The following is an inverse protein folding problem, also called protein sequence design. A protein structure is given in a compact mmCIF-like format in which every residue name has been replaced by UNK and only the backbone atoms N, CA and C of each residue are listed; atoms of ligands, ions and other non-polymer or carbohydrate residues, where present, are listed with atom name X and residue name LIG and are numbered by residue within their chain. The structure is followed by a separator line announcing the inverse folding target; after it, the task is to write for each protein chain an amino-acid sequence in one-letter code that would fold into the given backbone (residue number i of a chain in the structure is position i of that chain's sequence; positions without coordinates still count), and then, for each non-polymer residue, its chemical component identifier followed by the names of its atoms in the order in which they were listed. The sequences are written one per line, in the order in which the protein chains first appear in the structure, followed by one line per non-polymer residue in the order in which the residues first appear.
data_IF_226761586024
#
_entry.id   IF_226761586024
#
_cell.length_a   1.000
_cell.length_b   1.000
_cell.length_c   1.000
_cell.angle_alpha   90.00
_cell.angle_beta   90.00
_cell.angle_gamma   90.00
#
_symmetry.space_group_name_H-M   'P 1'
#
loop_
_entity.id
_entity.type
_entity.pdbx_description
1 polymer ?
#
# COMPACT_ATOMS: atom_id res chain seq x y z
N UNK A 1 -14.50 -15.07 14.02
CA UNK A 1 -13.55 -15.81 12.46
C UNK A 1 -13.12 -14.45 11.81
N UNK A 2 -11.85 -13.72 12.10
CA UNK A 2 -11.76 -13.11 10.79
C UNK A 2 -12.09 -13.38 9.73
N UNK A 3 -12.96 -12.58 8.89
CA UNK A 3 -13.16 -13.10 7.39
C UNK A 3 -11.71 -13.53 6.46
N UNK A 4 -11.66 -14.01 5.23
CA UNK A 4 -10.37 -14.19 4.66
C UNK A 4 -9.96 -12.84 4.14
N UNK A 5 -8.70 -12.71 4.09
CA UNK A 5 -7.58 -12.01 3.82
C UNK A 5 -8.12 -11.02 2.28
N UNK A 6 -8.54 -10.14 1.65
CA UNK A 6 -8.71 -9.28 0.86
C UNK A 6 -7.63 -9.23 0.21
N UNK A 7 -7.48 -9.49 -1.40
CA UNK A 7 -6.32 -8.91 -2.20
C UNK A 7 -6.85 -8.46 -3.34
N UNK A 8 -6.11 -7.20 -3.45
CA UNK A 8 -6.75 -6.15 -5.07
C UNK A 8 -6.00 -6.74 -5.87
N UNK A 9 -6.15 -7.26 -7.38
CA UNK A 9 -5.33 -7.90 -8.06
C UNK A 9 -5.59 -6.75 -9.02
N UNK A 10 -4.09 -6.37 -9.80
CA UNK A 10 -4.02 -5.07 -10.75
C UNK A 10 -3.52 -5.46 -12.14
N UNK A 11 -4.20 -6.14 -12.75
CA UNK A 11 -3.18 -7.07 -13.85
C UNK A 11 -3.91 -6.48 -15.53
N UNK A 12 -3.41 -6.18 -16.09
CA UNK A 12 -4.20 -5.95 -17.48
C UNK A 12 -4.43 -6.97 -18.28
N UNK A 13 -3.52 -8.43 -18.69
CA UNK A 13 -3.44 -9.70 -19.28
C UNK A 13 -4.94 -10.42 -18.01
N UNK A 14 -5.86 -10.29 -18.86
CA UNK A 14 -7.26 -10.98 -18.73
C UNK A 14 -7.05 -11.97 -18.58
N UNK A 15 -6.03 -12.93 -19.14
CA UNK A 15 -6.11 -14.28 -18.77
C UNK A 15 -5.36 -14.58 -17.70
N UNK A 16 -3.71 -13.99 -17.59
CA UNK A 16 -3.02 -14.02 -16.45
C UNK A 16 -3.90 -13.29 -15.51
N UNK A 17 -4.62 -12.54 -15.53
CA UNK A 17 -5.68 -11.68 -13.96
C UNK A 17 -6.58 -13.38 -13.53
N UNK A 18 -7.50 -13.71 -15.07
CA UNK A 18 -8.33 -14.90 -14.12
C UNK A 18 -7.34 -15.88 -13.63
N UNK A 19 -6.02 -16.46 -14.18
CA UNK A 19 -5.26 -17.21 -13.56
C UNK A 19 -4.65 -17.43 -12.22
N UNK A 20 -4.53 -15.61 -12.03
CA UNK A 20 -4.06 -15.56 -10.39
C UNK A 20 -5.25 -15.46 -9.74
N UNK A 21 -6.41 -14.75 -9.72
CA UNK A 21 -7.06 -14.73 -8.58
C UNK A 21 -8.05 -16.66 -9.11
N UNK A 22 -8.00 -17.24 -9.61
CA UNK A 22 -8.48 -18.31 -9.22
C UNK A 22 -7.39 -19.14 -8.09
N UNK A 23 -6.58 -19.04 -8.42
CA UNK A 23 -5.50 -19.81 -7.65
C UNK A 23 -5.47 -19.06 -6.22
N UNK A 24 -5.55 -17.55 -6.24
CA UNK A 24 -5.75 -16.85 -4.57
C UNK A 24 -7.32 -17.47 -3.98
N UNK A 25 -8.24 -17.18 -5.32
CA UNK A 25 -9.42 -17.68 -4.47
C UNK A 25 -9.10 -18.94 -4.14
N UNK A 26 -8.81 -20.52 -4.27
CA UNK A 26 -8.08 -21.41 -3.80
C UNK A 26 -7.62 -21.59 -2.80
N UNK A 27 -6.83 -20.85 -2.41
CA UNK A 27 -6.14 -20.43 -1.38
C UNK A 27 -6.80 -19.79 -0.10
N UNK A 28 -7.93 -19.34 -0.57
CA UNK A 28 -8.90 -18.43 0.45
C UNK A 28 -8.64 -17.33 1.14
N UNK A 29 -8.29 -16.82 -0.52
CA UNK A 29 -7.94 -14.93 -0.60
C UNK A 29 -9.55 -14.67 -1.18
N UNK A 30 -9.89 -13.77 -0.37
CA UNK A 30 -11.25 -12.91 -1.31
C UNK A 30 -10.42 -11.89 -2.06
N UNK A 31 -10.64 -12.08 -4.07
CA UNK A 31 -9.79 -11.65 -4.40
C UNK A 31 -10.91 -10.64 -5.46
N UNK A 32 -10.54 -9.65 -5.62
CA UNK A 32 -11.02 -8.70 -6.90
C UNK A 32 -10.19 -8.18 -7.73
N UNK A 33 -10.88 -8.40 -9.04
CA UNK A 33 -9.69 -8.04 -10.03
C UNK A 33 -9.21 -6.68 -10.93
N UNK A 34 -9.11 -5.95 -11.21
CA UNK A 34 -9.46 -4.62 -11.92
C UNK A 34 -7.78 -4.82 -12.72
N UNK A 35 -7.87 -3.70 -14.32
CA UNK A 35 -7.07 -4.01 -15.39
C UNK A 35 -6.77 -2.79 -15.37
N UNK A 36 -7.13 -1.57 -14.53
CA UNK A 36 -6.18 -0.65 -15.26
C UNK A 36 -6.49 0.40 -13.45
N UNK A 37 -5.39 1.48 -13.97
CA UNK A 37 -5.51 2.69 -12.61
C UNK A 37 -6.58 3.04 -12.21
N UNK A 38 -7.69 3.56 -13.28
CA UNK A 38 -8.68 3.77 -13.15
C UNK A 38 -9.71 2.84 -12.07
N UNK A 39 -10.17 1.84 -12.18
CA UNK A 39 -10.75 0.62 -11.85
C UNK A 39 -9.89 1.04 -10.49
N UNK A 40 -9.06 0.72 -10.07
CA UNK A 40 -8.11 0.43 -9.18
C UNK A 40 -8.48 1.75 -7.93
N UNK A 41 -8.26 2.87 -8.64
CA UNK A 41 -8.99 4.09 -7.96
C UNK A 41 -10.15 3.67 -7.27
N UNK A 42 -11.29 3.57 -8.19
CA UNK A 42 -12.38 3.46 -7.62
C UNK A 42 -12.62 2.41 -7.01
N UNK A 43 -12.25 1.09 -6.92
CA UNK A 43 -12.17 0.46 -6.02
C UNK A 43 -11.40 0.74 -4.42
N UNK A 44 -9.99 1.26 -4.62
CA UNK A 44 -9.73 2.25 -3.63
C UNK A 44 -10.40 3.26 -3.09
N UNK A 45 -11.20 3.60 -3.32
CA UNK A 45 -12.68 4.79 -3.09
C UNK A 45 -13.61 3.63 -1.72
N UNK A 46 -13.97 2.31 -2.05
CA UNK A 46 -14.69 2.19 -1.74
C UNK A 46 -14.34 1.71 -0.16
N UNK A 47 -14.77 1.37 0.50
CA UNK A 47 -15.03 0.40 1.87
C UNK A 47 -15.42 -0.82 1.94
N UNK A 48 -14.67 -1.91 2.98
CA UNK A 48 -13.49 -2.06 2.79
C UNK A 48 -12.52 -1.77 2.06
N UNK A 49 -11.50 -1.58 2.47
CA UNK A 49 -10.04 -1.10 1.68
C UNK A 49 -9.61 -2.96 1.76
N UNK A 50 -8.80 -3.06 0.62
CA UNK A 50 -8.11 -4.26 0.54
C UNK A 50 -6.92 -4.45 1.57
N UNK A 51 -6.67 -5.56 1.98
CA UNK A 51 -5.40 -5.34 2.89
C UNK A 51 -4.25 -5.62 2.22
N UNK A 52 -4.32 -6.53 0.92
CA UNK A 52 -2.94 -6.52 0.43
C UNK A 52 -3.54 -6.41 -1.09
N UNK A 53 -2.36 -6.05 -1.77
CA UNK A 53 -2.17 -5.72 -3.36
C UNK A 53 -1.54 -6.31 -4.09
N UNK A 54 -1.78 -7.06 -5.00
CA UNK A 54 -1.17 -7.72 -6.17
C UNK A 54 -1.01 -7.30 -7.59
N UNK A 55 0.29 -6.33 -7.86
CA UNK A 55 0.23 -4.88 -8.57
C UNK A 55 1.20 -5.49 -10.13
N UNK A 56 0.85 -4.74 -11.17
CA UNK A 56 1.50 -5.16 -12.50
C UNK A 56 1.95 -3.49 -12.23
N UNK A 57 3.28 -3.72 -12.83
CA UNK A 57 3.70 -1.57 -12.95
C UNK A 57 3.29 -1.77 -14.82
N UNK A 58 3.39 -2.59 -15.08
CA UNK A 58 2.93 -2.53 -16.67
C UNK A 58 1.68 -2.25 -17.21
N UNK A 59 1.05 -1.01 -16.67
CA UNK A 59 -0.44 -0.92 -16.69
C UNK A 59 -0.53 0.08 -18.21
N UNK A 60 -1.97 -0.15 -18.82
CA UNK A 60 -1.81 0.69 -19.81
C UNK A 60 -2.41 2.68 -19.36
N UNK A 61 -2.33 3.20 -20.26
CA UNK A 61 -2.13 3.11 -21.61
C UNK A 61 -0.55 2.84 -22.41
N UNK A 62 0.64 3.02 -21.22
CA UNK A 62 1.23 2.73 -21.53
C UNK A 62 2.07 1.15 -20.89
N UNK A 63 1.48 -0.08 -21.26
CA UNK A 63 2.62 -0.90 -20.69
C UNK A 63 3.81 -1.24 -20.72
N UNK A 64 4.76 -0.36 -21.77
CA UNK A 64 5.85 -0.65 -21.85
C UNK A 64 6.62 0.25 -20.88
N UNK A 65 5.60 1.27 -19.60
CA UNK A 65 6.21 1.61 -19.15
C UNK A 65 5.48 1.76 -17.43
N UNK A 66 6.14 1.63 -16.72
CA UNK A 66 6.16 1.75 -15.13
C UNK A 66 5.08 2.73 -14.22
N UNK A 67 5.02 3.98 -15.36
CA UNK A 67 4.56 5.11 -14.60
C UNK A 67 3.49 4.94 -13.90
N UNK A 68 1.79 4.18 -14.83
CA UNK A 68 0.67 4.22 -14.07
C UNK A 68 0.77 2.86 -13.01
N UNK A 69 1.02 1.66 -13.11
CA UNK A 69 1.50 1.30 -12.05
C UNK A 69 2.28 1.55 -10.72
N UNK A 70 3.18 2.41 -10.68
CA UNK A 70 3.80 3.53 -9.83
C UNK A 70 2.52 4.50 -9.11
N UNK A 71 2.03 4.99 -9.93
CA UNK A 71 0.65 5.88 -9.29
C UNK A 71 -0.38 5.03 -8.66
N UNK A 72 -0.37 3.62 -9.33
CA UNK A 72 -1.57 3.05 -8.52
C UNK A 72 -0.89 2.58 -7.06
N UNK A 73 0.27 2.63 -7.23
CA UNK A 73 1.24 2.15 -5.55
C UNK A 73 0.72 3.83 -4.81
N UNK A 74 1.46 4.62 -5.40
CA UNK A 74 1.12 6.34 -4.46
C UNK A 74 -0.29 6.35 -3.86
N UNK A 75 -1.34 5.76 -4.93
CA UNK A 75 -2.95 5.69 -4.52
C UNK A 75 -3.19 5.29 -3.26
N UNK A 76 -2.69 3.48 -3.85
CA UNK A 76 -2.72 2.63 -2.98
C UNK A 76 -2.27 2.87 -1.10
N UNK A 77 -1.20 3.19 -1.16
CA UNK A 77 -0.51 3.72 0.03
C UNK A 77 -0.82 4.70 0.58
N UNK A 78 -1.44 5.95 -0.32
CA UNK A 78 -2.16 7.39 0.59
C UNK A 78 -3.39 6.95 0.83
N UNK A 79 -3.85 6.30 0.21
CA UNK A 79 -5.48 5.97 0.97
C UNK A 79 -5.16 4.86 2.68
N UNK A 80 -4.47 3.96 2.34
CA UNK A 80 -4.27 3.38 3.68
C UNK A 80 -2.75 2.74 3.59
N UNK A 81 -1.62 3.41 4.32
CA UNK A 81 -0.08 2.87 4.58
C UNK A 81 -0.29 1.59 5.36
N UNK A 82 -1.68 1.05 5.55
CA UNK A 82 -1.52 -0.25 6.34
C UNK A 82 -1.51 -1.50 5.29
N UNK A 83 -2.04 -0.98 3.47
CA UNK A 83 -2.18 -2.37 2.74
C UNK A 83 -0.35 -2.58 2.21
N UNK A 84 -0.59 -3.99 2.02
CA UNK A 84 0.69 -4.14 1.96
C UNK A 84 0.65 -4.62 0.31
N UNK A 85 1.72 -3.83 -0.60
CA UNK A 85 1.29 -3.54 -2.21
C UNK A 85 2.76 -4.70 -2.68
N UNK A 86 2.64 -6.08 -3.21
CA UNK A 86 3.60 -6.49 -4.46
C UNK A 86 3.63 -6.40 -5.45
N UNK A 87 4.53 -5.80 -5.84
CA UNK A 87 4.73 -5.32 -7.27
C UNK A 87 5.12 -6.79 -8.19
N UNK A 88 4.53 -6.81 -9.63
CA UNK A 88 5.31 -7.69 -10.65
C UNK A 88 6.30 -6.62 -11.51
N UNK A 89 7.15 -7.09 -11.76
CA UNK A 89 7.73 -6.66 -12.83
C UNK A 89 8.01 -7.26 -13.80
N UNK A 90 8.74 -6.70 -15.01
CA UNK A 90 9.52 -7.38 -16.34
C UNK A 90 10.72 -7.44 -15.89
N UNK A 91 11.48 -8.88 -16.76
CA UNK A 91 13.01 -9.18 -16.62
C UNK A 91 13.93 -8.09 -16.06
N UNK A 92 14.01 -6.95 -17.15
CA UNK A 92 14.78 -5.62 -17.29
C UNK A 92 14.67 -4.48 -17.05
N UNK A 93 14.16 -4.54 -15.38
CA UNK A 93 13.11 -3.37 -14.58
C UNK A 93 14.03 -3.45 -13.40
N UNK A 94 15.07 -3.83 -13.08
CA UNK A 94 15.73 -3.74 -11.70
C UNK A 94 15.20 -2.35 -11.20
N UNK A 95 15.46 -0.96 -12.05
CA UNK A 95 15.07 0.78 -11.49
C UNK A 95 13.46 0.38 -10.94
N UNK A 96 12.87 -0.16 -11.94
CA UNK A 96 11.37 -0.33 -11.26
C UNK A 96 10.69 -0.64 -10.23
N UNK A 97 11.90 -1.92 -9.93
CA UNK A 97 11.99 -2.42 -8.66
C UNK A 97 12.64 -2.34 -7.38
N UNK A 98 13.31 -1.05 -7.71
CA UNK A 98 14.25 -0.07 -6.48
C UNK A 98 12.91 0.90 -6.60
N UNK A 99 12.40 1.55 -7.29
CA UNK A 99 11.84 2.47 -7.35
C UNK A 99 10.45 2.10 -6.50
N UNK A 100 9.43 0.93 -6.94
CA UNK A 100 8.75 0.72 -6.27
C UNK A 100 9.11 0.36 -4.24
N UNK A 101 10.30 -0.36 -4.23
CA UNK A 101 10.71 0.00 -2.80
C UNK A 101 10.47 0.98 -2.23
N UNK A 102 11.53 1.96 -2.99
CA UNK A 102 11.29 2.98 -2.21
C UNK A 102 10.15 3.79 -2.15
N UNK A 103 9.12 4.07 -2.92
CA UNK A 103 7.96 4.01 -2.74
C UNK A 103 6.75 3.37 -1.82
N UNK A 104 7.80 2.27 -1.77
CA UNK A 104 6.90 1.74 -0.14
C UNK A 104 6.17 0.50 -0.07
N UNK A 105 6.40 -0.13 -1.55
CA UNK A 105 5.98 -1.44 -1.48
C UNK A 105 6.80 -2.43 -0.95
N UNK A 106 5.81 -3.42 -0.42
CA UNK A 106 6.23 -4.51 0.47
C UNK A 106 7.33 -5.59 -0.02
N UNK A 107 6.97 -5.86 -1.39
CA UNK A 107 7.59 -6.74 -1.97
C UNK A 107 7.86 -6.10 -3.43
N UNK A 108 8.41 -6.95 -3.80
CA UNK A 108 8.89 -6.87 -5.77
C UNK A 108 8.61 -8.63 -6.00
N UNK A 109 8.19 -8.93 -7.14
CA UNK A 109 8.24 -10.19 -7.62
C UNK A 109 8.83 -10.12 -9.26
N UNK A 110 9.63 -10.76 -9.75
CA UNK A 110 10.21 -10.88 -11.39
C UNK A 110 9.21 -11.75 -12.52
N UNK A 111 8.60 -11.38 -13.54
CA UNK A 111 7.94 -12.04 -14.21
C UNK A 111 8.90 -12.84 -15.19
N UNK A 112 8.44 -14.11 -15.52
CA UNK A 112 7.42 -14.54 -15.28
C UNK A 112 7.75 -15.11 -13.39
N UNK A 113 6.48 -14.98 -12.43
CA UNK A 113 6.56 -15.45 -11.51
C UNK A 113 5.64 -17.07 -11.02
N UNK A 114 6.49 -17.72 -10.55
CA UNK A 114 5.49 -19.07 -10.21
C UNK A 114 4.13 -18.73 -9.25
N UNK A 115 3.43 -19.19 -9.34
CA UNK A 115 2.40 -19.36 -8.34
C UNK A 115 2.96 -19.58 -6.74
N UNK A 116 3.61 -20.47 -6.28
CA UNK A 116 4.51 -20.68 -4.93
C UNK A 116 4.87 -19.19 -4.95
N UNK A 117 5.64 -18.72 -5.60
CA UNK A 117 6.43 -17.35 -4.80
C UNK A 117 5.64 -16.62 -4.78
N UNK A 118 4.27 -16.27 -5.63
CA UNK A 118 3.77 -15.88 -5.08
C UNK A 118 2.79 -15.96 -4.22
N UNK A 119 2.53 -16.94 -3.87
CA UNK A 119 1.70 -17.31 -2.39
C UNK A 119 2.74 -16.93 -1.57
N UNK A 120 4.03 -17.46 -1.75
CA UNK A 120 4.43 -17.28 -0.20
C UNK A 120 4.96 -15.80 0.22
N UNK A 121 5.09 -14.74 -1.04
CA UNK A 121 5.00 -13.54 -0.78
C UNK A 121 3.67 -13.10 0.23
N UNK A 122 2.39 -12.92 -0.77
CA UNK A 122 1.77 -12.89 -0.17
C UNK A 122 0.84 -13.03 1.26
N UNK A 123 1.59 -14.49 1.23
CA UNK A 123 1.54 -15.35 3.05
C UNK A 123 2.48 -14.42 3.89
N UNK A 124 3.61 -13.65 3.34
CA UNK A 124 4.38 -13.30 4.32
C UNK A 124 3.77 -11.47 4.63
N UNK A 125 3.09 -11.26 3.49
CA UNK A 125 2.66 -9.77 3.52
C UNK A 125 1.01 -10.14 4.85
N UNK A 126 0.80 -11.04 4.18
CA UNK A 126 -0.47 -11.39 5.84
C UNK A 126 -0.18 -11.38 6.49
N UNK A 127 1.17 -12.22 7.23
CA UNK A 127 1.47 -12.47 8.10
C UNK A 127 2.08 -11.01 9.02
N UNK A 128 3.08 -10.32 8.43
CA UNK A 128 3.09 -8.55 8.09
C UNK A 128 2.07 -7.87 8.54
N UNK A 129 0.81 -8.16 8.22
CA UNK A 129 -0.30 -7.22 8.28
C UNK A 129 -0.87 -7.19 9.75
N UNK A 130 -1.17 -8.47 9.93
CA UNK A 130 -1.35 -9.64 11.21
C UNK A 130 -0.32 -9.09 12.43
N UNK A 131 0.50 -8.56 12.10
CA UNK A 131 1.47 -8.26 13.15
C UNK A 131 1.26 -6.98 13.37
N UNK A 132 1.31 -5.97 12.44
CA UNK A 132 1.41 -4.61 12.52
C UNK A 132 -0.07 -4.00 13.41
N UNK A 133 -0.96 -5.01 13.37
CA UNK A 133 -2.19 -4.81 13.45
C UNK A 133 -2.27 -5.15 14.77
N UNK A 134 -1.63 -5.54 15.46
CA UNK A 134 -1.36 -6.09 16.40
C UNK A 134 -0.58 -4.75 17.41
N UNK A 135 0.80 -4.47 16.85
CA UNK A 135 1.05 -3.67 17.52
C UNK A 135 0.52 -2.24 17.41
N UNK A 136 -0.32 -1.78 16.58
CA UNK A 136 -1.16 -0.56 16.48
C UNK A 136 -2.19 -1.13 17.42
N UNK A 137 -3.43 -1.79 17.64
CA UNK A 137 -3.70 -2.54 19.23
C UNK A 137 -2.63 -2.03 20.07
N UNK A 138 -1.27 -2.05 20.47
CA UNK A 138 -0.89 -1.93 21.70
C UNK A 138 -0.37 -0.43 21.23
N UNK A 139 -1.19 0.74 20.46
CA UNK A 139 -0.64 1.76 20.52
C UNK A 139 0.56 1.96 20.24
N UNK A 140 1.23 1.07 18.81
CA UNK A 140 2.27 1.11 18.08
C UNK A 140 2.57 1.63 16.62
N UNK A 141 3.18 2.13 16.11
CA UNK A 141 3.49 2.58 14.85
C UNK A 141 4.56 1.55 14.22
N UNK A 142 4.89 0.98 13.64
CA UNK A 142 5.85 0.87 12.59
C UNK A 142 5.75 1.74 11.33
N UNK A 143 7.02 2.63 11.33
CA UNK A 143 7.43 3.30 10.21
C UNK A 143 8.25 2.58 9.29
N UNK A 144 7.73 2.98 7.83
CA UNK A 144 8.98 2.71 6.91
C UNK A 144 9.69 3.77 6.34
N UNK A 145 10.68 4.05 6.02
CA UNK A 145 11.56 5.46 5.76
C UNK A 145 12.16 4.56 4.87
N UNK A 146 12.68 5.57 3.48
CA UNK A 146 14.01 5.46 2.79
C UNK A 146 14.78 6.93 2.85
N UNK A 147 15.68 6.92 3.79
CA UNK A 147 16.30 8.51 4.13
C UNK A 147 17.24 8.57 2.30
N UNK A 148 17.78 9.73 1.83
CA UNK A 148 18.44 9.92 0.85
C UNK A 148 19.27 10.55 1.39
N UNK A 149 20.98 9.77 1.41
CA UNK A 149 21.91 10.34 2.35
C UNK A 149 22.01 11.55 1.85
N UNK A 150 22.10 12.07 0.84
CA UNK A 150 22.57 14.11 0.44
C UNK A 150 21.76 14.70 1.31
N UNK A 151 20.25 14.21 1.54
CA UNK A 151 19.26 15.26 2.07
C UNK A 151 19.62 15.28 3.38
N UNK A 152 19.89 14.65 4.35
CA UNK A 152 20.43 14.71 5.72
C UNK A 152 19.14 14.26 6.33
N UNK A 153 19.29 14.43 7.31
CA UNK A 153 18.72 13.86 8.75
C UNK A 153 17.49 14.41 9.34
N UNK A 154 17.36 15.73 8.65
CA UNK A 154 16.01 16.66 8.81
C UNK A 154 14.72 16.34 7.98
N UNK A 155 15.59 15.53 7.03
CA UNK A 155 14.40 15.40 5.70
C UNK A 155 14.15 13.56 6.31
N UNK A 156 14.73 12.98 6.70
CA UNK A 156 14.30 11.79 6.98
C UNK A 156 13.10 12.17 8.48
N UNK A 157 13.49 12.57 9.24
CA UNK A 157 12.54 13.15 10.34
C UNK A 157 11.33 14.09 9.80
N UNK A 158 11.65 14.60 8.77
CA UNK A 158 10.07 15.10 8.24
C UNK A 158 9.28 14.12 7.68
N UNK A 159 9.91 12.85 7.04
CA UNK A 159 9.07 11.92 6.70
C UNK A 159 8.40 10.79 7.24
N UNK A 160 9.05 10.89 8.95
CA UNK A 160 9.16 9.98 9.60
C UNK A 160 7.66 10.40 10.41
N UNK A 161 7.28 11.82 10.78
CA UNK A 161 6.81 12.65 11.07
C UNK A 161 5.28 12.96 10.10
N UNK A 162 5.69 13.07 8.77
CA UNK A 162 4.36 12.87 7.94
C UNK A 162 3.62 11.55 8.12
N UNK A 163 4.76 10.55 8.17
CA UNK A 163 4.26 9.03 7.46
C UNK A 163 3.68 8.38 9.17
N UNK A 164 3.69 9.43 10.63
CA UNK A 164 3.41 8.52 11.48
C UNK A 164 1.71 9.62 11.93
N UNK A 165 1.35 10.86 11.29
CA UNK A 165 0.64 11.28 11.29
C UNK A 165 -0.59 11.16 10.25
N UNK A 166 -0.29 10.56 9.13
CA UNK A 166 -0.66 10.11 7.86
C UNK A 166 -1.30 8.63 8.70
N UNK A 167 -0.67 7.68 9.22
CA UNK A 167 -1.41 6.69 9.43
C UNK A 167 -2.05 6.65 10.42
N UNK A 168 -2.12 7.68 11.37
CA UNK A 168 -2.98 7.98 12.54
C UNK A 168 -4.27 8.86 12.18
N UNK A 169 -3.98 9.35 11.09
CA UNK A 169 -5.07 10.31 10.57
C UNK A 169 -6.40 9.26 9.88
N UNK A 170 -5.88 8.41 9.23
CA UNK A 170 -6.53 7.66 8.59
C UNK A 170 -7.05 6.43 9.91
N UNK A 171 -6.11 6.31 10.81
CA UNK A 171 -6.50 4.92 11.87
C UNK A 171 -7.70 5.64 12.56
N UNK A 172 -7.70 7.38 12.75
CA UNK A 172 -8.59 8.00 14.00
C UNK A 172 -9.42 8.34 12.90
N UNK A 173 -10.28 7.52 11.86
CA UNK A 173 -11.27 7.68 10.94
C UNK A 173 -11.24 9.23 10.65
N UNK A 174 -10.55 9.98 10.44
CA UNK A 174 -10.38 11.26 10.18
C UNK A 174 -11.34 12.74 11.39
N UNK A 175 -10.98 12.06 12.22
CA UNK A 175 -11.56 12.91 13.36
C UNK A 175 -9.92 13.17 14.05
N UNK A 176 -10.05 14.58 14.44
CA UNK A 176 -8.88 15.34 14.88
C UNK A 176 -8.90 15.10 16.57
N UNK A 177 -9.82 15.21 16.73
CA UNK A 177 -10.02 14.68 18.56
C UNK A 177 -9.26 13.05 19.04
N UNK A 178 -9.70 12.47 18.26
CA UNK A 178 -9.32 11.45 17.91
C UNK A 178 -7.39 10.87 17.88
N UNK A 179 -7.57 11.35 16.57
CA UNK A 179 -5.92 11.52 16.32
C UNK A 179 -5.02 12.28 17.11
N UNK A 180 -5.69 13.36 17.81
CA UNK A 180 -4.93 14.32 19.15
C UNK A 180 -4.72 13.10 20.12
N UNK A 181 -5.76 12.23 20.64
CA UNK A 181 -5.48 11.36 21.90
C UNK A 181 -4.68 10.27 21.31
N UNK A 182 -4.51 9.38 20.87
CA UNK A 182 -3.68 8.34 19.77
C UNK A 182 -2.26 9.20 19.73
N UNK A 183 -2.67 10.59 19.21
CA UNK A 183 -0.85 10.53 19.50
C UNK A 183 0.05 11.86 20.67
N UNK A 184 -0.99 11.74 21.54
CA UNK A 184 -0.58 12.42 22.88
C UNK A 184 -0.55 13.83 22.84
N UNK A 185 -1.02 14.58 22.12
CA UNK A 185 -0.98 16.01 21.64
C UNK A 185 -2.16 16.63 21.28
N UNK A 186 -1.61 18.22 21.55
CA UNK A 186 -3.23 18.88 21.27
C UNK A 186 -3.82 18.97 20.43
N UNK A 187 -5.28 19.55 20.06
CA UNK A 187 -5.63 19.40 18.69
C UNK A 187 -5.39 20.32 18.19
N UNK A 188 -5.12 21.92 18.48
CA UNK A 188 -4.57 23.02 17.60
C UNK A 188 -3.06 22.17 16.54
N UNK A 189 -2.27 21.44 17.66
CA UNK A 189 -0.94 20.86 16.59
C UNK A 189 -1.51 19.74 15.75
N UNK A 190 -2.40 19.27 15.70
CA UNK A 190 -2.76 18.35 14.72
C UNK A 190 -3.14 18.84 13.51
N UNK A 191 -4.36 19.75 13.42
CA UNK A 191 -4.34 20.97 12.66
C UNK A 191 -3.23 21.30 11.89
N UNK A 192 -2.57 22.24 12.82
CA UNK A 192 -1.09 22.42 12.31
C UNK A 192 -0.44 21.30 11.33
N UNK A 193 -0.29 20.55 11.59
CA UNK A 193 0.40 19.02 10.55
C UNK A 193 -0.44 18.67 9.76
N UNK A 194 -1.91 18.94 9.64
CA UNK A 194 -2.82 18.54 8.38
C UNK A 194 -2.37 19.38 7.73
N UNK A 195 -2.55 20.83 8.00
CA UNK A 195 -2.16 21.79 7.48
C UNK A 195 -0.43 21.40 6.59
N UNK A 196 0.45 21.79 7.35
CA UNK A 196 2.50 21.21 6.83
C UNK A 196 1.79 19.86 6.17
N UNK A 197 1.05 19.09 5.95
CA UNK A 197 1.42 18.10 5.15
C UNK A 197 -0.16 17.62 4.18
N UNK A 198 -0.47 18.63 4.19
CA UNK A 198 -1.85 19.17 3.06
C UNK A 198 -2.63 17.63 3.28
N UNK A 199 -2.51 17.51 4.50
CA UNK A 199 -3.76 16.20 4.48
C UNK A 199 -4.95 16.48 4.99
N UNK A 200 -5.74 16.05 3.97
CA UNK A 200 -7.14 16.30 3.99
C UNK A 200 -8.52 14.47 4.71
N UNK A 201 -9.39 15.32 5.07
CA UNK A 201 -10.17 14.52 4.39
C UNK A 201 -10.82 13.50 3.18
N UNK A 202 -10.54 12.23 2.70
CA UNK A 202 -11.25 11.60 1.25
C UNK A 202 -13.24 12.28 1.56
N UNK A 203 -13.34 12.97 0.73
CA UNK A 203 -14.75 13.18 0.03
C UNK A 203 -15.43 11.88 0.39
#
# INVERSE_FOLDING_TARGET
MPGPCSVLLVEDDLALSGYLASSLIDAGYAVQSVSHRAEAGVRLALAPLPQLMLLDLGLPPHASGMGEGLAVLDDALQKSPAIKVIVLTGQDEDAAALEAIRRGAFDFLVKPASLAIIHSALNRAKLFNHAEGRMTAAGEARLQLTARLKEGPKEAASSAEEQLLRRTWVAAGYNVAEAARQLGMAREHVYYYLNKYGLRRPD
#
